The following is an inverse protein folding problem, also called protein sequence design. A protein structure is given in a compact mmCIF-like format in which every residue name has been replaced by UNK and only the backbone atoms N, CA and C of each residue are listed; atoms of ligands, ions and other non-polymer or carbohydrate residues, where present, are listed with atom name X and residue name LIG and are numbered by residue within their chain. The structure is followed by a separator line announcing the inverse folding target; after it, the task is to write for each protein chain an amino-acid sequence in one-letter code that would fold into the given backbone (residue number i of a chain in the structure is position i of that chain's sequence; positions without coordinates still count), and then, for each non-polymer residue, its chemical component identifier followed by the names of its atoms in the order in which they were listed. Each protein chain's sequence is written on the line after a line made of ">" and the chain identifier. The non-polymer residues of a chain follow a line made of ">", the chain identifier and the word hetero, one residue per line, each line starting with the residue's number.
data_IF_619402377647
#
_entry.id   IF_619402377647
#
_cell.length_a   1.000
_cell.length_b   1.000
_cell.length_c   1.000
_cell.angle_alpha   90.00
_cell.angle_beta   90.00
_cell.angle_gamma   90.00
#
_symmetry.space_group_name_H-M   'P 1'
#
loop_
_entity.id
_entity.type
_entity.pdbx_description
1 polymer ?
#
# COMPACT_ATOMS: atom_id res chain seq x y z
N UNK A 1 18.44 -6.36 15.30
CA UNK A 1 17.38 -5.50 14.11
C UNK A 1 16.53 -6.27 13.62
N UNK A 2 14.94 -5.58 13.68
CA UNK A 2 13.56 -6.35 13.89
C UNK A 2 13.62 -6.59 11.72
N UNK A 3 13.20 -7.68 11.16
CA UNK A 3 12.71 -8.25 10.26
C UNK A 3 10.92 -8.07 9.76
N UNK A 4 10.85 -7.07 8.63
CA UNK A 4 9.64 -6.62 8.38
C UNK A 4 9.27 -8.39 7.78
N UNK A 5 7.73 -8.39 7.86
CA UNK A 5 6.90 -9.80 7.65
C UNK A 5 5.72 -9.53 7.55
N UNK A 6 5.11 -9.90 6.26
CA UNK A 6 3.98 -9.26 5.82
C UNK A 6 3.49 -10.60 4.90
N UNK A 7 2.11 -10.67 4.97
CA UNK A 7 0.88 -12.11 4.31
C UNK A 7 1.68 -11.70 3.19
N UNK A 8 1.16 -12.88 2.61
CA UNK A 8 1.23 -12.83 0.94
C UNK A 8 -0.02 -11.25 -0.01
N UNK A 9 -0.81 -10.95 1.38
CA UNK A 9 -1.99 -10.60 0.07
C UNK A 9 -1.53 -8.75 0.42
N UNK A 10 -0.86 -8.97 1.72
CA UNK A 10 0.05 -7.61 2.07
C UNK A 10 1.29 -7.38 1.12
N UNK A 11 2.07 -8.27 0.83
CA UNK A 11 3.11 -8.55 -0.06
C UNK A 11 2.43 -7.76 -1.69
N UNK A 12 1.16 -8.53 -1.98
CA UNK A 12 0.99 -8.27 -3.07
C UNK A 12 0.94 -6.74 -3.43
N UNK A 13 -0.01 -6.60 -2.37
CA UNK A 13 -0.60 -4.83 -2.59
C UNK A 13 1.10 -3.89 -2.26
N UNK A 14 1.53 -4.10 -1.41
CA UNK A 14 3.03 -3.49 -1.63
C UNK A 14 3.43 -3.61 -2.60
N UNK A 15 3.76 -4.63 -3.38
CA UNK A 15 4.36 -5.02 -4.61
C UNK A 15 3.70 -4.02 -6.29
N UNK A 16 2.60 -3.90 -5.64
CA UNK A 16 1.85 -3.28 -6.77
C UNK A 16 1.92 -1.50 -6.44
N UNK A 17 2.58 -1.34 -5.31
CA UNK A 17 2.97 -0.27 -5.64
C UNK A 17 3.79 0.79 -5.90
N UNK A 18 4.14 1.67 -7.20
CA UNK A 18 5.16 1.92 -7.72
C UNK A 18 6.12 2.33 -6.80
N UNK A 19 7.20 2.20 -6.25
CA UNK A 19 8.08 3.12 -5.68
C UNK A 19 8.92 4.28 -5.60
N UNK A 20 8.71 4.62 -7.02
CA UNK A 20 9.28 5.92 -7.56
C UNK A 20 8.16 6.47 -7.74
N UNK A 21 6.67 6.25 -8.51
CA UNK A 21 5.68 7.09 -8.30
C UNK A 21 4.34 7.01 -8.13
N UNK A 22 4.57 5.96 -7.01
CA UNK A 22 3.05 5.78 -6.26
C UNK A 22 2.42 4.97 -7.67
N UNK A 23 0.94 4.72 -6.87
CA UNK A 23 -0.02 3.94 -8.01
C UNK A 23 -1.05 4.22 -7.49
N UNK A 24 -2.14 5.04 -8.14
CA UNK A 24 -3.32 4.82 -7.99
C UNK A 24 -4.31 3.78 -7.49
N UNK A 25 -5.20 3.71 -6.45
CA UNK A 25 -5.91 2.70 -6.25
C UNK A 25 -6.52 1.83 -6.74
N UNK A 26 -7.01 2.60 -8.19
CA UNK A 26 -7.86 1.54 -9.22
C UNK A 26 -6.98 0.70 -10.21
N UNK A 27 -5.69 1.27 -9.79
CA UNK A 27 -4.34 0.26 -10.40
C UNK A 27 -4.34 -1.00 -9.31
N UNK A 28 -3.96 -0.81 -8.41
CA UNK A 28 -3.82 -1.80 -7.76
C UNK A 28 -4.39 -2.51 -7.22
N UNK A 29 -6.02 -2.73 -7.94
CA UNK A 29 -7.21 -3.20 -8.21
C UNK A 29 -6.50 -4.80 -9.46
N UNK A 30 -6.59 -3.59 -10.32
CA UNK A 30 -5.96 -4.39 -11.15
C UNK A 30 -4.67 -5.25 -11.20
N UNK A 31 -4.13 -5.26 -10.36
CA UNK A 31 -2.78 -5.73 -10.33
C UNK A 31 -2.75 -6.94 -9.58
N UNK A 32 -3.40 -6.77 -7.82
CA UNK A 32 -3.78 -7.60 -7.10
C UNK A 32 -4.77 -8.33 -7.56
N UNK A 33 -5.42 -8.25 -8.00
CA UNK A 33 -6.77 -8.96 -8.56
C UNK A 33 -7.95 -9.49 -6.88
N UNK A 34 -7.74 -8.47 -6.17
CA UNK A 34 -8.15 -8.78 -4.74
C UNK A 34 -9.48 -7.43 -5.22
N UNK A 35 -10.38 -7.68 -3.97
CA UNK A 35 -11.61 -7.45 -3.85
C UNK A 35 -11.59 -6.04 -3.06
N UNK A 36 -11.75 -5.13 -3.57
CA UNK A 36 -11.67 -3.40 -3.08
C UNK A 36 -11.48 -3.30 -1.79
N UNK A 37 -13.32 -4.10 -1.10
CA UNK A 37 -12.75 -4.15 0.68
C UNK A 37 -11.93 -4.66 1.06
N UNK A 38 -11.18 -5.80 0.42
CA UNK A 38 -10.16 -6.31 0.89
C UNK A 38 -8.68 -5.35 0.64
N UNK A 39 -8.74 -4.83 -0.50
CA UNK A 39 -7.46 -3.91 -0.63
C UNK A 39 -7.45 -3.16 0.10
N UNK A 40 -8.58 -2.04 0.62
CA UNK A 40 -8.87 -1.38 1.25
C UNK A 40 -8.39 -1.53 2.80
N UNK A 41 -8.97 -2.51 3.24
CA UNK A 41 -8.33 -2.87 4.32
C UNK A 41 -7.10 -3.27 4.59
N UNK A 42 -6.11 -3.24 3.84
CA UNK A 42 -4.51 -4.25 3.70
C UNK A 42 -3.84 -2.42 3.47
N UNK A 43 -4.50 -1.71 2.58
CA UNK A 43 -3.94 -0.25 2.71
C UNK A 43 -4.37 0.51 3.75
N UNK A 44 -5.42 0.36 4.92
CA UNK A 44 -5.60 1.48 5.81
C UNK A 44 -4.59 0.49 6.81
N UNK A 45 -4.44 -0.65 6.82
CA UNK A 45 -3.60 -0.70 7.87
C UNK A 45 -2.32 -0.59 7.88
N UNK A 46 -1.71 -0.71 6.49
CA UNK A 46 -0.30 0.05 5.92
C UNK A 46 0.14 1.14 6.57
N UNK A 47 -1.44 2.24 5.94
CA UNK A 47 -1.56 3.60 5.88
C UNK A 47 -1.06 3.78 7.85
N UNK A 48 -1.99 3.10 8.24
CA UNK A 48 -1.92 3.23 10.21
C UNK A 48 -0.41 2.90 10.46
N UNK A 49 0.17 1.74 9.68
CA UNK A 49 1.58 1.39 10.38
C UNK A 49 2.76 2.23 9.70
N UNK A 50 2.37 3.16 8.56
CA UNK A 50 3.26 4.32 8.21
C UNK A 50 4.31 3.96 7.34
N UNK A 51 3.70 2.85 6.58
CA UNK A 51 4.70 2.27 5.37
C UNK A 51 4.30 2.74 4.13
N UNK A 52 2.86 3.05 3.92
CA UNK A 52 2.18 3.81 2.62
C UNK A 52 1.68 5.20 3.14
N UNK A 53 1.25 6.02 2.19
CA UNK A 53 0.86 7.41 2.34
C UNK A 53 0.26 7.18 1.44
N UNK A 54 -1.26 8.06 1.42
CA UNK A 54 -1.48 9.02 0.40
C UNK A 54 -1.60 10.24 -0.43
N UNK A 55 -2.01 10.33 -1.39
CA UNK A 55 -1.24 11.85 -2.08
C UNK A 55 -3.23 12.61 -2.77
N UNK A 56 -3.25 13.02 -2.09
CA UNK A 56 -3.02 13.90 -0.74
C UNK A 56 -3.35 13.55 0.24
N UNK A 57 -2.50 13.58 1.40
CA UNK A 57 -2.93 13.21 2.45
C UNK A 57 -3.89 13.32 3.00
N UNK A 58 -4.55 11.94 3.82
CA UNK A 58 -6.20 11.96 4.38
C UNK A 58 -5.92 11.66 5.60
N UNK A 59 -6.72 12.60 6.40
CA UNK A 59 -6.76 12.48 7.87
C UNK A 59 -7.42 11.23 8.77
N UNK A 60 -8.37 10.68 7.87
CA UNK A 60 -9.49 8.97 8.18
C UNK A 60 -8.63 7.70 7.46
N UNK A 61 -8.83 6.73 7.72
CA UNK A 61 -9.25 5.97 6.43
C UNK A 61 -9.41 6.59 5.77
N UNK A 62 -9.42 5.32 4.61
CA UNK A 62 -9.80 5.61 2.96
C UNK A 62 -10.53 4.72 3.14
N UNK A 63 -12.07 5.33 2.73
CA UNK A 63 -13.91 4.75 2.03
C UNK A 63 -13.18 4.12 1.14
N UNK A 64 -14.65 2.97 0.87
CA UNK A 64 -14.63 2.71 -0.12
C UNK A 64 -14.52 3.41 -1.46
N UNK A 65 -15.56 4.89 -1.05
CA UNK A 65 -15.78 6.10 -2.20
C UNK A 65 -14.64 6.55 -2.65
N UNK A 66 -13.56 6.90 -2.36
CA UNK A 66 -12.63 7.42 -2.56
C UNK A 66 -11.48 6.23 -2.51
N UNK A 67 -11.57 5.36 -2.05
CA UNK A 67 -10.07 4.05 -2.59
C UNK A 67 -9.41 4.48 -3.90
N UNK A 68 -10.34 3.91 -4.83
CA UNK A 68 -9.92 3.69 -6.31
C UNK A 68 -9.09 5.07 -6.95
N UNK A 69 -9.79 6.69 -6.43
CA UNK A 69 -9.05 7.52 -6.80
C UNK A 69 -7.72 8.14 -6.41
N UNK A 70 -7.60 7.35 -5.13
CA UNK A 70 -6.63 8.14 -4.34
C UNK A 70 -5.36 7.51 -4.97
N UNK A 71 -3.88 8.25 -4.89
CA UNK A 71 -2.56 8.03 -5.19
C UNK A 71 -2.14 7.86 -4.03
N UNK A 72 -1.45 6.09 -4.22
CA UNK A 72 -0.74 5.21 -3.02
C UNK A 72 1.11 5.21 -3.02
N UNK A 73 1.31 6.08 -1.84
CA UNK A 73 2.67 6.18 -2.07
C UNK A 73 3.75 5.38 -1.07
N UNK A 74 4.95 5.04 -1.69
CA UNK A 74 5.54 4.32 -0.09
C UNK A 74 5.93 5.25 0.36
N UNK A 75 6.14 5.21 1.75
CA UNK A 75 6.78 6.50 2.73
C UNK A 75 8.07 5.50 2.71
N UNK A 76 8.73 7.07 1.97
CA UNK A 76 10.75 6.85 1.64
C UNK A 76 11.18 6.40 2.85
N UNK A 77 10.88 6.40 4.58
CA UNK A 77 11.36 6.53 5.72
C UNK A 77 11.38 4.37 5.71
N UNK A 78 10.51 3.96 4.77
CA UNK A 78 10.77 2.19 5.11
C UNK A 78 10.67 1.84 3.60
N UNK A 79 11.43 2.50 2.29
CA UNK A 79 11.51 2.09 1.31
C UNK A 79 12.66 1.10 1.05
N UNK A 80 13.38 1.31 1.48
CA UNK A 80 14.73 0.10 1.87
C UNK A 80 14.22 -0.93 2.20
N UNK A 81 13.74 -0.80 3.69
CA UNK A 81 13.17 -2.03 4.33
C UNK A 81 12.25 -2.90 3.69
N UNK A 82 11.47 -1.77 3.20
CA UNK A 82 10.23 -2.54 2.38
C UNK A 82 10.59 -3.63 1.34
N UNK A 83 11.44 -2.83 0.44
CA UNK A 83 12.13 -3.52 -0.91
C UNK A 83 13.27 -4.73 -0.27
N UNK A 84 13.61 -4.86 1.01
CA UNK A 84 14.07 -6.06 1.32
C UNK A 84 13.65 -7.08 1.91
N UNK A 85 12.27 -6.48 2.77
CA UNK A 85 11.31 -7.94 2.36
C UNK A 85 10.86 -7.97 1.41
N UNK A 86 10.55 -8.18 0.25
CA UNK A 86 10.00 -8.20 -0.94
C UNK A 86 10.83 -9.13 -1.80
N UNK A 87 12.55 -9.33 -1.41
CA UNK A 87 13.36 -9.74 -1.57
C UNK A 87 13.26 -11.47 -1.26
N UNK A 88 13.60 -12.53 -2.16
CA UNK A 88 13.53 -13.84 -1.49
C UNK A 88 14.95 -14.56 -1.87
#
# INVERSE_FOLDING_TARGET
>A
MKQLRFSGRETAVIRAIDFANGTIGGEILVKTRLDAEEAMDILNGLLDAGYVETNPPQQEHVKIENFHLLMYEINPAFAHDLKKAMIR
#
